data_IF_682228836240
#
_entry.id   IF_682228836240
#
_cell.length_a   1.000
_cell.length_b   1.000
_cell.length_c   1.000
_cell.angle_alpha   90.00
_cell.angle_beta   90.00
_cell.angle_gamma   90.00
#
_symmetry.space_group_name_H-M   'P 1'
#
loop_
_entity.id
_entity.type
_entity.pdbx_description
1 polymer ?
#
# COMPACT_ATOMS: atom_id res chain seq x y z
N UNK A 1 35.11 -8.17 8.63
CA UNK A 1 34.02 -7.41 8.68
C UNK A 1 33.34 -7.99 7.74
N UNK A 2 31.78 -7.77 7.70
CA UNK A 2 30.89 -8.80 6.53
C UNK A 2 30.36 -6.76 6.66
N UNK A 3 30.36 -6.59 4.75
CA UNK A 3 29.58 -4.78 4.62
C UNK A 3 28.05 -4.87 4.06
N UNK A 4 27.42 -4.22 4.33
CA UNK A 4 26.27 -4.70 4.53
C UNK A 4 25.60 -5.02 2.95
N UNK A 5 26.51 -4.23 1.88
CA UNK A 5 26.22 -4.93 0.17
C UNK A 5 27.03 -6.26 0.21
N UNK A 6 27.50 -7.13 0.96
CA UNK A 6 26.98 -8.57 1.18
C UNK A 6 26.55 -9.60 1.49
N UNK A 7 25.70 -8.52 2.46
CA UNK A 7 24.21 -8.97 3.16
C UNK A 7 23.00 -9.41 2.11
N UNK A 8 22.08 -10.46 2.43
CA UNK A 8 20.85 -10.16 1.59
C UNK A 8 20.25 -9.32 1.39
N UNK A 9 19.53 -8.54 0.44
CA UNK A 9 18.52 -7.48 -0.15
C UNK A 9 17.34 -7.63 0.93
N UNK A 10 17.32 -6.16 1.81
CA UNK A 10 15.98 -5.88 2.66
C UNK A 10 14.75 -6.66 1.86
N UNK A 11 13.50 -7.02 2.76
CA UNK A 11 12.67 -6.89 1.89
C UNK A 11 11.85 -5.53 2.11
N UNK A 12 11.77 -4.99 3.12
CA UNK A 12 11.52 -3.81 3.35
C UNK A 12 12.36 -2.75 3.92
N UNK A 13 12.93 -1.78 3.25
CA UNK A 13 13.94 -1.24 3.43
C UNK A 13 14.03 -0.24 4.31
N UNK A 14 12.24 0.44 4.42
CA UNK A 14 11.70 1.56 5.12
C UNK A 14 12.09 1.69 6.80
N UNK A 15 12.06 0.28 7.25
CA UNK A 15 12.50 0.00 8.52
C UNK A 15 14.07 -0.35 9.02
N UNK A 16 14.11 -0.64 7.85
CA UNK A 16 16.04 -0.68 7.94
C UNK A 16 16.52 -2.55 8.38
N UNK A 17 17.36 -2.62 8.51
CA UNK A 17 17.99 -4.37 8.90
C UNK A 17 17.95 -4.72 10.33
N UNK A 18 17.81 -3.58 11.38
CA UNK A 18 17.63 -4.34 12.43
C UNK A 18 15.99 -4.52 13.06
N UNK A 19 15.29 -4.24 11.91
CA UNK A 19 14.02 -4.66 12.17
C UNK A 19 13.91 -6.45 11.49
N UNK A 20 14.71 -6.57 10.32
CA UNK A 20 14.56 -7.48 9.48
C UNK A 20 15.40 -8.85 10.55
N UNK A 21 16.32 -8.41 10.99
CA UNK A 21 17.57 -9.56 12.36
C UNK A 21 16.53 -9.47 13.45
N UNK A 22 15.53 -8.54 13.87
CA UNK A 22 14.82 -9.12 15.11
C UNK A 22 13.75 -9.89 14.68
N UNK A 23 12.77 -9.47 13.45
CA UNK A 23 11.72 -11.08 12.41
C UNK A 23 12.31 -12.40 12.41
N UNK A 24 13.96 -12.44 12.04
CA UNK A 24 14.08 -13.29 11.86
C UNK A 24 14.72 -14.09 13.28
N UNK A 25 15.15 -13.35 14.23
CA UNK A 25 15.22 -13.94 15.76
C UNK A 25 13.61 -14.57 16.36
N UNK A 26 12.55 -13.80 15.92
CA UNK A 26 11.12 -14.21 16.45
C UNK A 26 10.84 -15.62 15.44
N UNK A 27 10.89 -15.69 14.11
CA UNK A 27 10.65 -16.78 13.98
C UNK A 27 11.70 -18.07 14.43
N UNK A 28 12.73 -17.92 15.03
CA UNK A 28 13.30 -18.94 15.60
C UNK A 28 13.08 -19.30 16.99
N UNK A 29 12.06 -18.85 17.14
CA UNK A 29 11.57 -18.84 18.40
C UNK A 29 10.62 -20.11 18.71
N UNK A 30 10.90 -21.10 19.75
CA UNK A 30 10.03 -22.66 19.47
C UNK A 30 8.97 -22.66 20.59
N UNK A 31 8.71 -21.20 21.09
CA UNK A 31 7.21 -20.46 21.93
C UNK A 31 6.54 -20.17 21.17
N UNK A 32 5.50 -20.14 20.92
CA UNK A 32 4.53 -19.17 20.07
C UNK A 32 3.88 -18.21 20.90
N UNK A 33 4.14 -17.75 22.35
CA UNK A 33 3.93 -16.85 23.56
C UNK A 33 4.91 -15.95 23.24
N UNK A 34 6.40 -16.46 23.16
CA UNK A 34 7.22 -15.83 23.33
C UNK A 34 7.35 -14.91 21.42
N UNK A 35 6.93 -15.71 20.87
CA UNK A 35 7.10 -15.12 19.24
C UNK A 35 6.19 -14.18 19.40
N UNK A 36 4.74 -14.05 19.74
CA UNK A 36 3.66 -13.11 20.12
C UNK A 36 4.54 -11.93 20.95
N UNK A 37 4.82 -12.10 22.17
CA UNK A 37 5.75 -11.10 22.63
C UNK A 37 6.41 -10.26 21.88
N UNK A 38 7.27 -11.01 20.87
CA UNK A 38 8.49 -10.43 20.36
C UNK A 38 7.76 -9.46 19.25
N UNK A 39 6.50 -10.12 18.71
CA UNK A 39 5.86 -9.51 17.52
C UNK A 39 5.38 -8.47 17.47
N UNK A 40 4.58 -7.80 18.86
CA UNK A 40 4.08 -6.67 19.20
C UNK A 40 5.35 -5.76 20.46
N UNK A 41 6.52 -6.33 20.39
CA UNK A 41 7.43 -5.50 20.56
C UNK A 41 8.06 -5.31 19.72
N UNK A 42 8.00 -5.82 17.94
CA UNK A 42 8.60 -5.08 17.02
C UNK A 42 7.84 -4.20 16.24
N UNK A 43 6.47 -4.21 16.36
CA UNK A 43 5.71 -3.79 15.50
C UNK A 43 5.31 -2.43 16.48
N UNK A 44 5.92 -2.45 17.84
CA UNK A 44 5.95 -1.11 18.30
C UNK A 44 7.58 -0.28 18.04
N UNK A 45 8.28 -0.61 18.20
CA UNK A 45 9.44 -0.54 17.24
C UNK A 45 9.31 0.18 16.03
N UNK A 46 8.47 -0.77 14.90
CA UNK A 46 8.09 0.29 13.79
C UNK A 46 7.22 1.15 13.40
N UNK A 47 6.20 1.23 14.73
CA UNK A 47 5.71 2.92 14.81
C UNK A 47 6.60 4.08 14.94
N UNK A 48 7.42 3.84 16.01
CA UNK A 48 8.03 4.62 16.52
C UNK A 48 9.21 5.10 15.38
N UNK A 49 9.55 4.34 14.24
CA UNK A 49 10.67 4.29 13.61
C UNK A 49 9.80 5.54 12.10
N UNK A 50 8.58 5.16 12.16
CA UNK A 50 7.31 5.95 11.22
C UNK A 50 6.32 6.76 11.89
N UNK A 51 6.40 7.41 12.92
CA UNK A 51 5.45 8.47 13.47
C UNK A 51 4.73 8.85 12.87
N UNK A 52 5.13 9.45 11.53
CA UNK A 52 3.90 10.53 10.54
C UNK A 52 2.62 10.02 10.07
N UNK A 53 2.26 8.45 10.20
CA UNK A 53 1.43 7.71 10.01
C UNK A 53 0.13 7.60 11.54
N UNK A 54 0.88 7.38 12.42
CA UNK A 54 0.02 6.83 13.27
C UNK A 54 -1.29 7.57 13.35
N UNK A 55 -2.15 8.51 12.82
CA UNK A 55 -3.15 9.37 12.87
C UNK A 55 -4.50 8.47 12.02
N UNK A 56 -3.68 7.78 11.08
CA UNK A 56 -4.72 7.01 10.73
C UNK A 56 -5.22 5.78 11.12
N UNK A 57 -6.58 5.51 10.55
CA UNK A 57 -7.58 4.30 11.13
C UNK A 57 -7.05 3.09 11.27
N UNK A 58 -6.21 3.01 9.62
CA UNK A 58 -5.34 1.73 9.69
C UNK A 58 -4.08 1.43 9.56
N UNK A 59 -3.59 2.13 10.54
CA UNK A 59 -2.66 2.61 11.01
C UNK A 59 -1.84 0.63 11.31
N UNK A 60 -2.57 0.53 12.24
CA UNK A 60 -1.99 -0.99 12.65
C UNK A 60 -2.04 -2.16 12.34
N UNK A 61 -3.38 -1.93 11.38
CA UNK A 61 -2.95 -3.01 10.53
C UNK A 61 -2.25 -3.14 9.59
N UNK A 62 -2.01 -1.76 8.69
CA UNK A 62 -0.74 -1.54 8.31
C UNK A 62 0.69 -2.17 8.53
N UNK A 63 0.90 -1.37 9.86
CA UNK A 63 1.98 -2.50 10.64
C UNK A 63 2.28 -3.72 10.90
N UNK A 64 1.09 -3.99 11.29
CA UNK A 64 0.79 -5.87 11.16
C UNK A 64 1.42 -6.44 9.81
N UNK A 65 0.62 -6.07 9.12
CA UNK A 65 0.95 -6.55 7.57
C UNK A 65 2.31 -6.21 6.86
N UNK A 66 3.00 -5.28 7.21
CA UNK A 66 4.49 -5.23 6.81
C UNK A 66 5.67 -6.27 7.66
N UNK A 67 4.59 -6.71 9.22
CA UNK A 67 5.70 -7.52 9.63
C UNK A 67 5.42 -8.67 9.11
N UNK A 68 3.46 -9.02 8.83
CA UNK A 68 3.53 -10.67 8.26
C UNK A 68 4.83 -10.52 6.72
N UNK A 69 4.72 -9.61 6.07
CA UNK A 69 5.51 -9.45 4.59
C UNK A 69 6.90 -9.23 4.62
N UNK A 70 7.75 -9.11 5.96
CA UNK A 70 9.00 -8.93 6.46
C UNK A 70 9.56 -10.35 6.73
N UNK A 71 8.51 -11.17 7.60
CA UNK A 71 8.91 -12.95 7.81
C UNK A 71 8.51 -13.26 6.66
N UNK A 72 7.81 -12.71 5.28
CA UNK A 72 7.88 -13.51 4.62
C UNK A 72 6.28 -14.45 4.68
N UNK A 73 5.47 -14.12 5.92
CA UNK A 73 4.35 -14.83 6.46
C UNK A 73 4.87 -16.17 6.76
N UNK A 74 5.84 -16.54 7.09
CA UNK A 74 6.37 -17.72 8.14
C UNK A 74 6.88 -17.81 9.61
N UNK A 75 6.11 -16.53 10.01
CA UNK A 75 5.64 -15.99 11.43
C UNK A 75 4.82 -16.64 12.01
N UNK A 76 4.50 -18.04 12.82
CA UNK A 76 3.10 -18.59 13.22
C UNK A 76 2.64 -17.48 14.34
N UNK A 77 2.19 -16.42 14.64
CA UNK A 77 1.45 -15.80 15.95
C UNK A 77 -0.27 -15.49 15.60
N UNK A 78 -0.92 -15.17 16.34
CA UNK A 78 -2.29 -15.03 16.35
C UNK A 78 -2.10 -13.45 15.89
N UNK A 79 -2.58 -13.04 14.94
CA UNK A 79 -2.58 -11.77 14.67
C UNK A 79 -3.89 -10.77 15.26
N UNK A 80 -3.70 -10.02 16.19
CA UNK A 80 -4.46 -9.18 16.85
C UNK A 80 -5.60 -8.36 15.54
N UNK A 81 -4.81 -8.57 14.13
CA UNK A 81 -5.74 -7.63 13.09
C UNK A 81 -5.53 -8.65 12.30
N UNK A 82 -6.75 -8.22 11.26
CA UNK A 82 -6.78 -9.52 9.72
C UNK A 82 -5.59 -8.71 8.86
N UNK A 83 -5.33 -9.89 8.26
CA UNK A 83 -4.00 -9.60 7.64
C UNK A 83 -3.73 -10.13 6.27
N UNK A 84 -3.55 -9.13 5.57
CA UNK A 84 -3.81 -9.53 3.88
C UNK A 84 -3.21 -10.80 3.22
N UNK A 85 -3.59 -11.82 2.79
CA UNK A 85 -2.67 -13.22 2.20
C UNK A 85 -1.87 -12.41 1.16
N UNK A 86 -0.57 -13.21 1.20
CA UNK A 86 0.41 -13.52 0.30
C UNK A 86 0.03 -12.87 -1.53
N UNK A 87 -0.89 -14.14 -1.55
CA UNK A 87 -1.47 -14.29 -3.09
C UNK A 87 -1.92 -12.42 -3.51
N UNK A 88 -2.46 -11.86 -2.27
CA UNK A 88 -2.97 -10.58 -2.56
C UNK A 88 -2.03 -9.55 -2.46
N UNK A 89 -0.95 -9.72 -1.65
CA UNK A 89 0.41 -8.44 -1.25
C UNK A 89 0.60 -9.17 -1.80
N UNK A 90 0.82 -9.72 -3.12
CA UNK A 90 1.99 -9.88 -4.46
C UNK A 90 1.32 -9.30 -5.75
N UNK A 91 0.00 -9.72 -5.61
CA UNK A 91 -1.02 -9.29 -6.57
C UNK A 91 -0.55 -8.11 -7.55
N UNK A 92 -0.18 -8.19 -9.11
CA UNK A 92 -0.20 -7.46 -10.18
C UNK A 92 -1.48 -6.17 -10.41
N UNK A 93 -1.72 -5.02 -9.91
CA UNK A 93 -3.02 -4.24 -10.21
C UNK A 93 -2.85 -4.42 -11.47
N UNK A 94 -4.11 -4.59 -12.14
CA UNK A 94 -4.73 -4.64 -13.81
C UNK A 94 -4.72 -3.27 -14.06
N UNK A 95 -3.69 -3.19 -15.16
CA UNK A 95 -3.31 -1.82 -15.83
C UNK A 95 -4.39 -1.21 -16.31
N UNK A 96 -5.32 0.30 -16.13
CA UNK A 96 -5.90 1.43 -16.16
C UNK A 96 -5.60 1.43 -17.70
N UNK A 97 -6.78 1.26 -18.56
CA UNK A 97 -6.80 1.59 -20.02
C UNK A 97 -6.91 3.34 -20.04
N UNK A 98 -5.90 3.97 -20.53
CA UNK A 98 -6.14 5.18 -20.72
C UNK A 98 -7.12 5.73 -21.65
N UNK A 99 -8.49 6.36 -21.85
CA UNK A 99 -9.40 6.54 -22.41
C UNK A 99 -8.70 7.77 -23.76
N UNK A 100 -8.13 6.69 -24.65
CA UNK A 100 -7.40 8.02 -25.73
C UNK A 100 -8.56 8.16 -26.87
N UNK A 101 -8.93 9.25 -26.94
CA UNK A 101 -9.70 9.90 -27.45
C UNK A 101 -8.91 10.92 -28.22
N UNK A 102 -9.15 10.94 -29.04
CA UNK A 102 -8.42 12.19 -30.06
C UNK A 102 -9.07 12.91 -30.21
N UNK A 103 -8.28 14.31 -29.82
CA UNK A 103 -8.70 15.57 -29.34
C UNK A 103 -8.72 16.18 -30.28
N UNK A 104 -10.00 16.84 -30.75
CA UNK A 104 -10.11 17.31 -32.56
C UNK A 104 -9.42 18.68 -32.16
N UNK A 105 -9.30 19.02 -31.17
CA UNK A 105 -8.94 20.98 -30.98
C UNK A 105 -8.40 20.87 -29.36
N UNK A 106 -6.65 20.89 -30.05
CA UNK A 106 -6.00 20.45 -28.94
C UNK A 106 -6.12 21.92 -27.72
N UNK A 107 -6.13 23.14 -28.27
CA UNK A 107 -6.26 24.06 -27.85
C UNK A 107 -7.19 24.72 -26.38
N UNK A 108 -8.25 23.68 -26.64
CA UNK A 108 -9.58 23.91 -25.90
C UNK A 108 -9.12 22.38 -24.91
N UNK A 109 -8.68 21.04 -24.74
CA UNK A 109 -8.39 19.88 -24.43
C UNK A 109 -9.91 18.96 -24.30
N UNK A 110 -10.11 17.97 -23.73
CA UNK A 110 -10.73 17.00 -23.49
C UNK A 110 -12.04 17.68 -22.79
N UNK A 111 -12.20 17.90 -22.27
CA UNK A 111 -13.33 18.59 -21.19
C UNK A 111 -14.17 19.76 -21.74
N UNK A 112 -13.47 20.46 -23.21
CA UNK A 112 -14.54 21.31 -23.73
C UNK A 112 -15.60 20.37 -25.01
N UNK A 113 -14.72 19.45 -25.59
CA UNK A 113 -15.48 18.42 -26.36
C UNK A 113 -16.15 17.48 -25.19
N UNK A 114 -15.77 16.75 -24.39
CA UNK A 114 -17.18 16.30 -23.64
C UNK A 114 -18.10 17.00 -23.46
N UNK A 115 -17.91 18.45 -22.95
CA UNK A 115 -19.17 19.33 -22.55
C UNK A 115 -19.86 19.59 -24.10
N UNK A 116 -19.60 19.76 -24.85
CA UNK A 116 -20.33 20.13 -26.14
C UNK A 116 -20.52 18.96 -26.78
N UNK A 117 -20.48 17.52 -26.23
CA UNK A 117 -20.81 16.15 -26.86
C UNK A 117 -21.90 16.37 -25.67
N UNK A 118 -22.72 16.72 -24.44
CA UNK A 118 -22.90 16.53 -23.63
C UNK A 118 -24.08 17.92 -23.65
N UNK A 119 -23.61 19.27 -24.09
CA UNK A 119 -24.68 20.01 -24.46
C UNK A 119 -25.62 19.28 -25.77
N UNK A 120 -24.92 18.60 -26.78
CA UNK A 120 -25.44 18.30 -27.47
C UNK A 120 -26.43 17.24 -27.67
N UNK A 121 -26.02 16.22 -26.69
CA UNK A 121 -27.07 15.31 -26.27
C UNK A 121 -28.76 15.94 -25.42
N UNK A 122 -28.81 17.37 -24.80
CA UNK A 122 -29.71 17.57 -24.15
C UNK A 122 -30.60 18.25 -25.12
N UNK A 123 -31.90 17.93 -24.85
CA UNK A 123 -32.97 18.52 -25.27
C UNK A 123 -32.68 20.63 -25.55
N UNK A 124 -33.54 20.69 -26.09
CA UNK A 124 -33.31 22.19 -26.09
C UNK A 124 -34.01 22.90 -25.26
N UNK A 125 -33.72 24.32 -24.18
CA UNK A 125 -34.14 24.34 -23.40
C UNK A 125 -32.82 25.34 -22.26
N UNK A 126 -33.34 25.41 -21.35
CA UNK A 126 -32.67 26.72 -20.22
C UNK A 126 -31.37 25.87 -19.99
N UNK A 127 -31.48 24.10 -19.92
CA UNK A 127 -30.40 24.25 -19.53
C UNK A 127 -28.50 23.86 -20.47
N UNK A 128 -29.09 23.38 -21.69
CA UNK A 128 -28.61 23.72 -22.83
C UNK A 128 -28.28 25.36 -23.22
N UNK A 129 -28.89 26.19 -22.94
CA UNK A 129 -28.46 27.72 -22.83
C UNK A 129 -27.12 27.94 -22.20
N UNK A 130 -27.74 27.28 -21.13
CA UNK A 130 -26.06 27.90 -19.55
C UNK A 130 -25.32 27.14 -19.90
N UNK A 131 -25.24 26.05 -20.55
CA UNK A 131 -23.74 25.19 -20.96
C UNK A 131 -22.98 25.76 -22.11
N UNK A 132 -23.25 26.67 -23.06
CA UNK A 132 -22.97 27.09 -24.23
C UNK A 132 -22.67 28.71 -24.11
#
# INVERSE_FOLDING_TARGET
MQYNTQKPILIMPEYGRGIQEMVDVAIGLPNKQDRERCARAIVTIMARIQPQQSGQADYEQKLWNHLARISQYKLDIDYPVEIVSEEEAYAHPQPLPYPMKRIRSRHYGHLVESALEYAQSLPEGQERDTLV
#
